data_IF_071856884004
#
_entry.id   IF_071856884004
#
_cell.length_a   1.000
_cell.length_b   1.000
_cell.length_c   1.000
_cell.angle_alpha   90.00
_cell.angle_beta   90.00
_cell.angle_gamma   90.00
#
_symmetry.space_group_name_H-M   'P 1'
#
loop_
_entity.id
_entity.type
_entity.pdbx_description
1 polymer ?
#
# COMPACT_ATOMS: atom_id res chain seq x y z
N UNK A 1 19.40 -12.92 -7.89
CA UNK A 1 19.26 -12.15 -7.54
C UNK A 1 18.20 -12.11 -6.86
N UNK A 2 18.81 -11.10 -5.40
CA UNK A 2 17.57 -11.10 -4.02
C UNK A 2 17.03 -10.01 -4.67
N UNK A 3 15.34 -9.42 -4.77
CA UNK A 3 15.03 -8.76 -5.32
C UNK A 3 15.12 -7.61 -4.08
N UNK A 4 15.71 -6.62 -4.30
CA UNK A 4 16.15 -5.53 -3.29
C UNK A 4 14.80 -5.13 -2.78
N UNK A 5 14.98 -4.83 -1.32
CA UNK A 5 13.36 -4.19 -1.09
C UNK A 5 13.55 -3.14 -1.52
N UNK A 6 12.95 -2.31 -2.60
CA UNK A 6 12.64 -1.49 -3.34
C UNK A 6 11.41 -0.53 -2.69
N UNK A 7 12.04 -0.18 -1.49
CA UNK A 7 11.43 0.53 -0.58
C UNK A 7 10.34 1.63 -1.68
N UNK A 8 9.21 1.23 -2.25
CA UNK A 8 8.39 2.04 -2.88
C UNK A 8 8.14 3.31 -2.11
N UNK A 9 8.23 4.39 -2.41
CA UNK A 9 7.52 5.40 -1.80
C UNK A 9 6.44 5.88 -1.39
N UNK A 10 5.89 6.45 -0.16
CA UNK A 10 3.95 6.49 -0.42
C UNK A 10 4.09 7.32 -1.29
N UNK A 11 2.67 7.13 -2.20
CA UNK A 11 2.42 8.14 -3.07
C UNK A 11 0.70 8.47 -2.58
N UNK A 12 0.67 9.48 -3.24
CA UNK A 12 -0.72 9.93 -2.52
C UNK A 12 -2.07 9.02 -3.82
N UNK A 13 -3.12 8.95 -3.71
CA UNK A 13 -3.85 8.44 -4.15
C UNK A 13 -4.31 9.44 -5.36
N UNK A 14 -3.82 10.73 -5.49
CA UNK A 14 -3.87 11.64 -6.78
C UNK A 14 -2.63 11.12 -8.06
N UNK A 15 -1.39 11.26 -6.93
CA UNK A 15 -0.08 10.91 -8.08
C UNK A 15 -0.22 9.63 -8.18
N UNK A 16 -1.09 8.89 -7.64
CA UNK A 16 -1.25 6.97 -8.28
C UNK A 16 -2.07 6.97 -9.73
N UNK A 17 -3.61 8.08 -9.54
CA UNK A 17 -4.39 8.41 -11.03
C UNK A 17 -3.23 8.97 -11.85
N UNK A 18 -2.94 10.08 -11.03
CA UNK A 18 -1.98 10.70 -12.89
C UNK A 18 -1.25 9.50 -13.75
N UNK A 19 -0.24 8.82 -12.71
CA UNK A 19 0.76 8.06 -13.50
C UNK A 19 -0.02 7.28 -13.73
N UNK A 20 -0.98 6.18 -13.55
CA UNK A 20 -2.04 5.21 -14.18
C UNK A 20 -2.48 5.44 -15.19
N UNK A 21 -3.25 7.25 -15.46
CA UNK A 21 -3.66 7.53 -16.56
C UNK A 21 -2.60 7.93 -17.70
N UNK A 22 -1.58 8.11 -17.60
CA UNK A 22 -0.39 8.21 -18.39
C UNK A 22 -0.05 7.18 -19.31
N UNK A 23 0.11 5.93 -18.16
CA UNK A 23 0.26 4.60 -18.79
C UNK A 23 -0.65 3.90 -19.52
N UNK A 24 -2.10 4.00 -18.97
CA UNK A 24 -3.41 3.46 -19.62
C UNK A 24 -3.29 4.09 -21.24
N UNK A 25 -2.83 5.25 -21.58
CA UNK A 25 -2.29 6.62 -22.71
C UNK A 25 -1.56 6.09 -23.39
N UNK A 26 -0.30 5.54 -23.01
CA UNK A 26 0.98 4.79 -22.96
C UNK A 26 0.69 3.49 -23.90
N UNK A 27 -0.09 3.29 -23.26
CA UNK A 27 -0.24 1.46 -23.96
C UNK A 27 -1.59 1.00 -24.32
N UNK A 28 -2.43 2.27 -24.64
CA UNK A 28 -3.67 2.15 -25.70
C UNK A 28 -4.11 1.27 -24.99
N UNK A 29 -4.63 0.92 -23.44
CA UNK A 29 -5.51 0.25 -23.10
C UNK A 29 -7.08 0.63 -23.18
N UNK A 30 -7.80 -0.46 -22.88
CA UNK A 30 -8.96 -0.07 -23.40
C UNK A 30 -9.63 0.57 -22.23
N UNK A 31 -10.73 1.62 -22.49
CA UNK A 31 -11.24 2.07 -21.06
C UNK A 31 -11.97 0.71 -19.94
N UNK A 32 -12.45 -0.03 -20.37
CA UNK A 32 -13.44 -1.10 -19.61
C UNK A 32 -12.36 -2.20 -18.89
N UNK A 33 -10.82 -2.05 -19.33
CA UNK A 33 -9.74 -2.71 -18.70
C UNK A 33 -9.12 -1.97 -18.37
N UNK A 34 -8.63 -0.06 -18.65
CA UNK A 34 -8.36 0.60 -17.40
C UNK A 34 -9.07 0.45 -16.28
N UNK A 35 -10.63 0.42 -16.14
CA UNK A 35 -11.47 1.22 -14.89
C UNK A 35 -10.89 -0.18 -13.60
N UNK A 36 -11.31 -1.67 -14.80
CA UNK A 36 -10.51 -2.63 -13.78
C UNK A 36 -9.48 -3.18 -13.13
N UNK A 37 -8.73 -2.43 -13.63
CA UNK A 37 -6.84 -2.22 -13.16
C UNK A 37 -6.83 -1.39 -12.49
N UNK A 38 -7.64 -0.10 -12.24
CA UNK A 38 -7.40 0.91 -11.22
C UNK A 38 -8.43 0.70 -10.37
N UNK A 39 -9.60 -0.24 -10.26
CA UNK A 39 -9.97 -0.78 -9.04
C UNK A 39 -9.46 -2.33 -8.64
N UNK A 40 -8.23 -2.37 -9.39
CA UNK A 40 -7.76 -3.51 -8.37
C UNK A 40 -6.33 -3.17 -7.40
N UNK A 41 -5.91 -2.00 -8.23
CA UNK A 41 -4.70 -0.86 -8.11
C UNK A 41 -5.11 -0.21 -7.01
N UNK A 42 -6.84 0.38 -6.77
CA UNK A 42 -6.93 0.92 -4.89
C UNK A 42 -7.13 -0.07 -4.20
N UNK A 43 -8.20 -1.38 -4.55
CA UNK A 43 -7.85 -2.71 -3.32
C UNK A 43 -6.75 -2.78 -2.72
N UNK A 44 -5.81 -2.82 -3.78
CA UNK A 44 -4.55 -3.42 -3.42
C UNK A 44 -3.81 -2.53 -2.20
N UNK A 45 -4.18 -0.99 -2.57
CA UNK A 45 -3.51 -0.01 -1.56
C UNK A 45 -4.74 -0.09 -0.24
N UNK A 46 -5.67 -0.26 -0.32
CA UNK A 46 -6.31 -0.31 0.74
C UNK A 46 -5.82 -1.61 1.76
N UNK A 47 -5.88 -2.30 1.26
CA UNK A 47 -5.33 -4.01 1.89
C UNK A 47 -4.01 -3.35 2.40
N UNK A 48 -3.08 -3.10 1.70
CA UNK A 48 -1.95 -2.82 2.04
C UNK A 48 -1.78 -1.69 3.49
N UNK A 49 -2.81 -0.90 3.56
CA UNK A 49 -3.02 0.22 3.70
C UNK A 49 -3.45 -0.71 5.61
N UNK A 50 -4.62 -1.39 5.65
CA UNK A 50 -5.18 -2.26 6.56
C UNK A 50 -4.05 -2.90 7.58
N UNK A 51 -3.41 -3.81 6.20
CA UNK A 51 -1.86 -4.42 6.58
C UNK A 51 -0.91 -3.79 7.94
N UNK A 52 -0.73 -2.31 7.34
CA UNK A 52 -0.08 -1.63 8.44
C UNK A 52 -0.60 -0.99 8.97
N UNK A 53 -1.59 -0.76 9.19
CA UNK A 53 -2.41 -0.62 10.30
C UNK A 53 -2.25 -1.68 11.38
N UNK A 54 -2.28 -3.12 10.91
CA UNK A 54 -2.52 -4.07 11.94
C UNK A 54 -1.22 -4.23 12.59
N UNK A 55 -0.14 -3.97 11.35
CA UNK A 55 1.42 -4.27 12.16
C UNK A 55 1.98 -2.79 13.14
N UNK A 56 1.20 -1.75 12.82
CA UNK A 56 1.37 -0.46 13.97
C UNK A 56 0.74 -1.10 14.97
N UNK A 57 -0.35 -1.59 14.77
CA UNK A 57 -1.15 -1.90 16.31
C UNK A 57 -0.62 -2.86 17.15
N UNK A 58 -0.40 -3.91 16.25
CA UNK A 58 0.36 -5.48 16.90
C UNK A 58 1.44 -4.80 17.79
N UNK A 59 2.47 -3.92 16.65
CA UNK A 59 3.77 -3.27 17.89
C UNK A 59 3.76 -2.46 18.68
N UNK A 60 2.18 -1.88 18.84
CA UNK A 60 2.62 -0.67 19.64
C UNK A 60 1.46 -1.81 20.80
N UNK A 61 0.97 -2.60 20.71
CA UNK A 61 0.31 -3.66 21.83
C UNK A 61 1.47 -4.70 22.35
N UNK A 62 2.55 -5.07 21.60
CA UNK A 62 3.28 -5.59 22.05
C UNK A 62 4.41 -4.30 23.16
N UNK A 63 4.98 -3.33 22.71
CA UNK A 63 4.94 -2.44 22.96
C UNK A 63 4.66 -2.73 24.29
N UNK A 64 3.35 -1.52 24.80
CA UNK A 64 2.92 -1.91 26.14
C UNK A 64 3.23 -3.00 26.40
N UNK A 65 2.83 -4.56 26.60
CA UNK A 65 3.05 -5.01 27.26
C UNK A 65 4.45 -5.41 28.13
N UNK A 66 5.43 -5.24 26.48
CA UNK A 66 6.35 -5.30 27.50
C UNK A 66 6.99 -3.91 28.42
N UNK A 67 6.67 -2.97 28.11
CA UNK A 67 6.68 -1.79 29.44
C UNK A 67 5.98 -2.22 30.83
N UNK A 68 4.75 -3.05 30.88
CA UNK A 68 4.15 -3.22 31.74
C UNK A 68 4.69 -4.19 32.52
N UNK A 69 5.39 -5.40 32.21
CA UNK A 69 6.37 -6.21 32.44
C UNK A 69 7.59 -5.46 33.11
N UNK A 70 8.25 -4.83 32.90
CA UNK A 70 9.90 -3.94 33.20
C UNK A 70 9.05 -2.89 34.68
N UNK A 71 7.97 -3.00 34.65
CA UNK A 71 7.57 -2.36 36.22
C UNK A 71 6.86 -3.05 37.32
N UNK A 72 7.47 -4.55 36.75
CA UNK A 72 7.15 -5.60 38.13
C UNK A 72 8.02 -5.78 38.61
#
# INVERSE_FOLDING_TARGET
MKPEDTKVPYKSVEEVKADFDAKVTEMNIEQDTSQLLLNFMLEENRQAWIRGKEFGWKKAWTWKRKSEGQTA
#
